data_IF_453910307339
#
_entry.id   IF_453910307339
#
_cell.length_a   1.000
_cell.length_b   1.000
_cell.length_c   1.000
_cell.angle_alpha   90.00
_cell.angle_beta   90.00
_cell.angle_gamma   90.00
#
_symmetry.space_group_name_H-M   'P 1'
#
loop_
_entity.id
_entity.type
_entity.pdbx_description
1 polymer ?
#
# COMPACT_ATOMS: atom_id res chain seq x y z
N UNK A 1 -5.53 30.85 1.86
CA UNK A 1 -6.94 30.24 2.96
C UNK A 1 -6.96 28.93 3.06
N UNK A 2 -7.77 28.46 4.32
CA UNK A 2 -7.67 27.26 4.55
C UNK A 2 -8.23 26.29 3.33
N UNK A 3 -8.30 25.20 2.60
CA UNK A 3 -9.57 24.74 1.98
C UNK A 3 -10.64 23.80 2.83
N UNK A 4 -11.46 24.01 2.14
CA UNK A 4 -12.85 23.42 2.73
C UNK A 4 -12.59 22.09 2.35
N UNK A 5 -13.20 21.10 2.84
CA UNK A 5 -13.00 19.75 2.98
C UNK A 5 -14.28 18.65 3.21
N UNK A 6 -14.59 17.87 2.69
CA UNK A 6 -15.12 17.03 3.34
C UNK A 6 -15.03 15.35 3.55
N UNK A 7 -15.40 14.50 4.37
CA UNK A 7 -14.68 13.29 4.64
C UNK A 7 -15.68 12.42 5.02
N UNK A 8 -15.26 11.29 5.13
CA UNK A 8 -15.88 10.31 5.95
C UNK A 8 -14.95 9.86 7.64
N UNK A 9 -15.01 10.37 8.79
CA UNK A 9 -14.30 10.34 9.67
C UNK A 9 -14.74 9.27 11.03
N UNK A 10 -13.81 8.78 11.66
CA UNK A 10 -14.41 7.79 12.49
C UNK A 10 -13.95 9.13 14.01
N UNK A 11 -14.20 8.96 14.79
CA UNK A 11 -14.37 9.80 15.92
C UNK A 11 -13.33 9.06 16.94
N UNK A 12 -13.65 7.73 17.09
CA UNK A 12 -13.08 6.87 18.27
C UNK A 12 -12.32 5.35 17.43
N UNK A 13 -11.75 4.33 18.13
CA UNK A 13 -11.36 3.04 17.91
C UNK A 13 -12.79 2.18 17.81
N UNK A 14 -13.76 2.68 18.31
CA UNK A 14 -14.84 1.50 18.85
C UNK A 14 -16.01 1.67 18.12
N UNK A 15 -15.50 3.10 16.74
CA UNK A 15 -16.84 4.28 16.17
C UNK A 15 -17.14 3.92 15.28
N UNK A 16 -17.65 4.40 14.51
CA UNK A 16 -18.10 4.11 13.21
C UNK A 16 -18.20 5.45 11.85
N UNK A 17 -18.06 5.21 10.99
CA UNK A 17 -17.52 6.32 9.81
C UNK A 17 -18.70 7.13 9.51
N UNK A 18 -18.97 8.52 9.64
CA UNK A 18 -19.58 9.43 9.32
C UNK A 18 -18.90 10.70 8.28
N UNK A 19 -19.55 11.44 8.01
CA UNK A 19 -20.14 12.51 7.04
C UNK A 19 -19.20 13.62 8.24
N UNK A 20 -18.00 14.30 8.20
CA UNK A 20 -17.17 14.92 8.64
C UNK A 20 -17.03 15.92 7.90
N UNK A 21 -16.67 17.62 8.27
CA UNK A 21 -16.60 18.52 7.46
C UNK A 21 -15.20 18.98 7.86
N UNK A 22 -14.20 19.44 7.67
CA UNK A 22 -12.80 19.90 7.99
C UNK A 22 -12.13 20.87 6.80
N UNK A 23 -11.16 21.35 7.56
CA UNK A 23 -10.28 22.23 6.34
C UNK A 23 -8.78 21.81 6.64
N UNK A 24 -8.14 21.82 5.65
CA UNK A 24 -7.02 21.68 4.97
C UNK A 24 -5.94 22.84 5.35
N UNK A 25 -4.67 22.86 5.38
CA UNK A 25 -3.78 24.08 5.24
C UNK A 25 -3.87 24.70 3.42
N UNK A 26 -4.26 26.06 3.65
CA UNK A 26 -4.29 26.71 2.31
C UNK A 26 -2.37 25.82 1.10
N UNK A 27 -3.10 26.11 -0.36
CA UNK A 27 -1.77 25.82 -1.42
C UNK A 27 -0.98 26.09 -1.24
N UNK A 28 -0.11 25.87 -0.84
CA UNK A 28 1.58 26.87 -0.49
C UNK A 28 2.07 27.16 -1.63
N UNK A 29 3.15 27.68 -1.82
CA UNK A 29 4.07 27.72 -2.94
C UNK A 29 4.12 26.54 -4.40
N UNK A 30 4.42 25.62 -3.50
CA UNK A 30 5.00 24.30 -4.19
C UNK A 30 3.84 22.99 -4.27
N UNK A 31 2.73 23.51 -3.68
CA UNK A 31 1.69 22.49 -3.47
C UNK A 31 0.64 22.28 -4.26
N UNK A 32 -0.04 21.47 -4.88
CA UNK A 32 -0.99 20.85 -5.39
C UNK A 32 -2.45 20.98 -4.39
N UNK A 33 -3.67 21.23 -5.04
CA UNK A 33 -4.52 20.91 -4.56
C UNK A 33 -5.12 19.39 -5.42
N UNK A 34 -5.99 18.38 -4.96
CA UNK A 34 -6.37 17.80 -6.07
C UNK A 34 -7.33 17.14 -5.34
N UNK A 35 -8.31 17.31 -6.51
CA UNK A 35 -9.32 16.58 -6.37
C UNK A 35 -9.57 15.14 -5.90
N UNK A 36 -10.08 14.11 -5.25
CA UNK A 36 -10.08 13.09 -5.05
C UNK A 36 -10.99 12.26 -5.80
N UNK A 37 -10.84 11.62 -6.94
CA UNK A 37 -11.79 10.85 -7.29
C UNK A 37 -11.89 9.24 -6.95
N UNK A 38 -10.99 8.44 -6.55
CA UNK A 38 -11.13 7.32 -5.80
C UNK A 38 -9.89 7.23 -4.81
N UNK A 39 -10.62 6.21 -3.85
CA UNK A 39 -9.61 6.21 -2.88
C UNK A 39 -9.62 4.50 -2.04
N UNK A 40 -8.66 3.69 -2.41
CA UNK A 40 -8.62 2.29 -1.73
C UNK A 40 -8.80 2.40 -0.41
N UNK A 41 -9.28 1.43 -0.37
CA UNK A 41 -9.17 0.59 1.08
C UNK A 41 -8.24 -0.11 1.31
N UNK A 42 -7.59 -0.32 2.70
CA UNK A 42 -5.97 -1.09 2.91
C UNK A 42 -6.41 -1.84 4.48
N UNK A 43 -5.90 -2.75 4.64
CA UNK A 43 -5.66 -3.26 6.05
C UNK A 43 -4.89 -1.92 7.15
N UNK A 44 -4.38 -1.41 6.38
CA UNK A 44 -3.56 -0.68 7.41
C UNK A 44 -4.53 0.91 7.82
N UNK A 45 -5.35 0.85 6.84
CA UNK A 45 -6.62 1.64 7.33
C UNK A 45 -7.19 1.26 8.63
N UNK A 46 -7.71 -0.17 8.62
CA UNK A 46 -8.63 -0.70 9.84
C UNK A 46 -7.48 -0.89 10.98
N UNK A 47 -6.14 -1.17 10.94
CA UNK A 47 -5.53 -0.99 11.86
C UNK A 47 -5.02 0.19 12.51
N UNK A 48 -4.84 1.85 11.61
CA UNK A 48 -5.01 2.64 12.29
C UNK A 48 -6.47 3.43 12.90
N UNK A 49 -7.80 2.95 12.09
CA UNK A 49 -8.72 3.07 12.51
C UNK A 49 -8.97 2.74 14.03
N UNK A 50 -8.91 1.26 14.17
CA UNK A 50 -9.10 0.91 15.80
C UNK A 50 -7.71 0.88 16.46
N UNK A 51 -7.09 1.17 16.52
CA UNK A 51 -5.99 1.73 17.07
C UNK A 51 -5.41 0.49 17.49
N UNK A 52 -4.52 -0.46 16.42
CA UNK A 52 -4.29 -1.88 16.86
C UNK A 52 -2.90 -1.62 16.92
N UNK A 53 -2.47 -0.42 16.04
CA UNK A 53 -0.90 -0.23 15.74
C UNK A 53 0.01 0.56 16.93
N UNK A 54 -0.88 1.64 17.18
CA UNK A 54 -0.53 2.58 18.38
C UNK A 54 -2.19 3.36 18.76
N UNK A 55 -2.22 4.19 19.74
CA UNK A 55 -3.55 5.28 19.63
C UNK A 55 -3.14 6.22 18.66
N UNK A 56 -4.32 5.64 17.98
CA UNK A 56 -4.70 6.75 16.73
C UNK A 56 -4.98 8.35 17.24
N UNK A 57 -5.15 9.35 16.02
CA UNK A 57 -5.13 10.73 16.25
C UNK A 57 -7.28 10.51 15.91
N UNK A 58 -7.77 11.15 16.68
CA UNK A 58 -8.96 11.31 16.46
C UNK A 58 -9.47 13.09 16.47
N UNK A 59 -10.77 13.12 15.68
CA UNK A 59 -11.49 12.54 14.73
C UNK A 59 -10.19 12.29 13.16
N UNK A 60 -10.36 11.04 13.04
CA UNK A 60 -9.15 10.35 11.55
C UNK A 60 -10.05 10.30 10.44
N UNK A 61 -9.34 10.71 9.17
CA UNK A 61 -10.37 10.65 8.05
C UNK A 61 -9.13 9.78 7.60
N UNK A 62 -8.95 8.33 7.35
CA UNK A 62 -7.91 7.40 6.65
C UNK A 62 -7.69 7.62 5.19
N UNK A 63 -6.89 6.65 4.63
CA UNK A 63 -7.02 6.16 3.04
C UNK A 63 -5.52 7.30 2.76
N UNK A 64 -4.63 5.80 1.89
CA UNK A 64 -3.15 6.38 1.20
C UNK A 64 -3.17 5.86 0.25
N UNK A 65 -4.27 5.56 -0.59
CA UNK A 65 -4.66 5.34 -1.68
C UNK A 65 -5.14 5.77 -2.81
N UNK A 66 -4.56 7.11 -2.95
CA UNK A 66 -5.62 8.30 -3.70
C UNK A 66 -5.12 8.05 -5.48
N UNK A 67 -6.29 8.40 -5.91
CA UNK A 67 -6.36 8.74 -7.12
C UNK A 67 -7.08 9.99 -7.48
N UNK A 68 -6.74 10.62 -8.45
CA UNK A 68 -7.72 12.38 -8.68
C UNK A 68 -7.34 13.40 -10.07
N UNK A 69 -7.29 14.41 -9.69
CA UNK A 69 -7.15 15.12 -10.42
C UNK A 69 -6.66 16.51 -9.99
N UNK A 70 -5.62 17.76 -10.73
CA UNK A 70 -5.21 18.36 -10.10
C UNK A 70 -6.54 19.82 -10.30
N UNK A 71 -6.52 20.64 -9.41
CA UNK A 71 -7.67 21.56 -9.59
C UNK A 71 -6.80 22.80 -9.25
N UNK A 72 -5.62 22.87 -8.44
CA UNK A 72 -5.07 23.94 -8.17
C UNK A 72 -3.51 23.60 -8.09
N UNK A 73 -2.87 24.90 -8.37
CA UNK A 73 -1.12 25.00 -8.24
C UNK A 73 -0.99 26.37 -7.80
N UNK A 74 0.23 25.43 -6.44
CA UNK A 74 0.93 26.78 -5.71
C UNK A 74 1.79 27.51 -7.07
N UNK A 75 2.06 28.76 -6.79
CA UNK A 75 3.29 29.26 -7.87
C UNK A 75 4.16 29.06 -8.45
N UNK A 76 4.76 28.25 -7.42
CA UNK A 76 6.15 27.59 -7.57
C UNK A 76 6.20 26.24 -7.76
N UNK A 77 4.90 25.34 -8.70
CA UNK A 77 4.81 24.18 -9.04
C UNK A 77 5.63 24.38 -10.11
N UNK A 78 6.21 23.14 -10.52
CA UNK A 78 6.98 23.10 -12.01
C UNK A 78 6.93 21.39 -12.72
N UNK A 79 5.99 20.59 -11.72
CA UNK A 79 6.04 19.18 -12.22
C UNK A 79 4.57 18.98 -12.99
N UNK A 80 3.32 19.72 -12.23
CA UNK A 80 2.36 19.57 -12.64
C UNK A 80 1.50 20.97 -13.17
N UNK A 81 0.23 20.75 -13.70
CA UNK A 81 -0.46 21.73 -14.02
C UNK A 81 -2.50 21.51 -13.71
N UNK A 82 -3.05 22.07 -13.30
CA UNK A 82 -4.27 22.26 -13.30
C UNK A 82 -5.37 21.30 -14.54
N UNK A 83 -5.72 20.12 -14.29
CA UNK A 83 -6.37 18.74 -14.98
C UNK A 83 -5.52 17.83 -15.06
N UNK A 84 -4.03 18.07 -14.82
CA UNK A 84 -2.87 16.45 -14.80
C UNK A 84 -4.07 15.60 -13.67
N UNK A 85 -3.77 14.61 -14.46
CA UNK A 85 -4.30 13.08 -13.70
C UNK A 85 -2.74 12.49 -12.63
N UNK A 86 -3.53 12.25 -11.44
CA UNK A 86 -2.25 11.92 -10.16
C UNK A 86 -2.93 11.14 -9.17
N UNK A 87 -1.81 10.36 -8.34
CA UNK A 87 -1.74 9.60 -7.23
C UNK A 87 -1.30 10.40 -6.02
N UNK A 88 -1.57 9.53 -5.16
CA UNK A 88 -0.75 10.33 -4.12
C UNK A 88 -0.73 8.98 -3.01
N UNK A 89 -0.05 8.67 -2.43
CA UNK A 89 0.13 7.41 -1.69
C UNK A 89 0.43 7.29 -0.61
N UNK A 90 1.61 6.58 0.38
CA UNK A 90 1.41 6.37 1.78
C UNK A 90 1.85 7.54 2.85
N UNK A 91 2.60 8.88 2.10
CA UNK A 91 3.27 9.81 2.98
C UNK A 91 3.10 10.75 2.09
N UNK A 92 2.79 12.38 2.22
CA UNK A 92 2.51 13.41 1.32
C UNK A 92 4.02 14.80 1.73
N UNK A 93 4.66 14.13 2.49
CA UNK A 93 5.60 15.05 2.69
C UNK A 93 7.06 14.16 3.77
N UNK A 94 8.15 15.22 3.68
CA UNK A 94 9.83 14.76 4.96
C UNK A 94 10.48 15.68 4.40
N UNK A 95 11.39 15.84 5.34
CA UNK A 95 12.47 16.33 5.04
C UNK A 95 13.51 17.10 4.01
N UNK A 96 13.46 16.41 3.20
CA UNK A 96 14.00 16.44 1.63
C UNK A 96 15.38 16.58 2.01
N UNK A 97 16.18 16.33 3.34
CA UNK A 97 17.36 16.83 3.47
C UNK A 97 18.70 15.62 4.21
N UNK A 98 17.78 14.70 4.82
CA UNK A 98 18.68 13.67 5.62
C UNK A 98 19.21 12.35 4.52
N UNK A 99 20.52 11.62 4.47
CA UNK A 99 20.53 10.60 4.09
C UNK A 99 18.96 9.45 3.11
N UNK A 100 17.86 9.54 3.55
CA UNK A 100 17.19 8.76 3.05
C UNK A 100 16.27 9.70 2.22
N UNK A 101 15.67 10.63 2.44
CA UNK A 101 15.22 11.45 1.49
C UNK A 101 16.23 11.82 0.11
N UNK A 102 17.63 12.00 0.13
CA UNK A 102 18.45 11.89 -0.70
C UNK A 102 18.64 11.06 -1.23
N UNK A 103 18.56 9.89 -1.12
CA UNK A 103 18.37 8.43 -1.78
C UNK A 103 17.42 7.98 -1.95
N UNK A 104 16.26 8.98 -2.27
CA UNK A 104 14.95 8.65 -2.94
C UNK A 104 13.78 7.95 -1.98
N UNK A 105 14.49 7.63 -0.29
CA UNK A 105 14.07 6.43 0.64
C UNK A 105 12.95 7.85 1.00
N UNK A 106 12.09 8.30 1.08
CA UNK A 106 11.50 9.39 1.75
C UNK A 106 10.53 8.36 3.08
N UNK A 107 10.38 7.13 2.74
CA UNK A 107 9.49 6.59 3.56
C UNK A 107 10.52 6.38 4.77
N UNK A 108 11.62 6.38 4.91
CA UNK A 108 12.22 6.04 6.18
C UNK A 108 12.89 7.53 6.97
N UNK A 109 12.12 8.65 6.42
CA UNK A 109 12.43 9.93 6.89
C UNK A 109 12.32 9.88 8.44
N UNK A 110 12.87 10.18 9.56
CA UNK A 110 12.71 10.89 10.87
C UNK A 110 11.40 11.90 10.98
N UNK A 111 11.02 12.62 10.25
CA UNK A 111 10.56 13.72 9.37
C UNK A 111 9.31 13.11 8.41
N UNK A 112 8.90 11.98 8.05
CA UNK A 112 8.30 11.61 6.85
C UNK A 112 6.38 12.08 7.97
N UNK A 113 5.86 12.74 6.55
CA UNK A 113 4.40 12.84 7.24
C UNK A 113 3.45 11.61 6.26
N UNK A 114 2.51 11.02 7.14
CA UNK A 114 2.15 10.24 6.11
C UNK A 114 0.70 11.07 5.86
N UNK A 115 0.22 10.42 4.62
CA UNK A 115 -1.15 10.26 4.70
C UNK A 115 -2.29 10.69 5.47
N UNK A 116 -1.91 10.17 6.77
CA UNK A 116 -3.06 10.30 7.21
C UNK A 116 -2.87 9.74 9.01
N UNK A 117 -3.23 10.22 10.36
CA UNK A 117 -2.57 9.00 11.35
C UNK A 117 -1.52 9.84 11.96
N UNK A 118 -1.28 10.63 11.57
CA UNK A 118 0.00 11.98 12.15
C UNK A 118 -0.04 13.26 11.93
N UNK A 119 0.38 13.78 12.63
CA UNK A 119 0.91 15.33 13.16
C UNK A 119 2.04 15.71 11.44
N UNK A 120 1.05 17.00 10.84
CA UNK A 120 1.94 17.65 9.92
C UNK A 120 2.85 18.77 10.33
N UNK A 121 4.39 18.23 11.07
CA UNK A 121 5.33 19.11 11.35
C UNK A 121 5.47 20.53 10.14
N UNK A 122 5.07 20.29 9.31
CA UNK A 122 5.68 21.35 8.29
C UNK A 122 4.26 22.23 7.70
N UNK A 123 3.12 21.98 8.37
CA UNK A 123 2.02 22.96 8.18
C UNK A 123 1.01 22.92 9.21
N UNK A 124 2.13 23.56 10.32
CA UNK A 124 1.21 23.97 11.75
C UNK A 124 0.88 22.93 12.85
N UNK A 125 1.79 21.37 12.55
CA UNK A 125 1.33 20.61 13.33
C UNK A 125 -0.38 20.02 13.95
N UNK A 126 -0.85 20.02 12.45
CA UNK A 126 -2.16 19.64 12.51
C UNK A 126 -2.27 18.55 12.16
N UNK A 127 -3.59 17.50 12.30
CA UNK A 127 -3.14 16.17 12.57
C UNK A 127 -3.80 16.80 10.53
N UNK A 128 -2.98 15.25 10.01
CA UNK A 128 -3.04 15.24 8.87
C UNK A 128 -4.43 14.16 8.36
N UNK A 129 -5.23 14.62 7.45
CA UNK A 129 -6.30 13.98 7.00
C UNK A 129 -6.50 13.29 5.46
N UNK A 130 -6.59 11.94 5.65
CA UNK A 130 -5.80 11.46 4.51
C UNK A 130 -7.47 11.12 3.37
N UNK A 131 -7.34 10.13 2.46
CA UNK A 131 -8.12 10.31 1.08
C UNK A 131 -9.48 9.64 1.40
N UNK A 132 -10.02 9.32 2.19
CA UNK A 132 -11.47 9.33 2.67
C UNK A 132 -12.16 10.44 2.24
N UNK A 133 -12.11 11.58 1.86
CA UNK A 133 -11.93 12.93 1.89
C UNK A 133 -12.44 13.45 0.26
N UNK A 134 -13.19 14.05 -0.18
CA UNK A 134 -13.45 15.17 -1.62
C UNK A 134 -12.01 15.58 -2.15
N UNK A 135 -11.10 16.19 -1.65
CA UNK A 135 -10.16 16.64 -1.74
C UNK A 135 -8.46 16.51 -0.55
N UNK A 136 -6.90 16.47 -1.32
CA UNK A 136 -6.12 17.18 -0.49
C UNK A 136 -5.13 17.87 -1.12
N UNK A 137 -4.50 18.88 0.04
CA UNK A 137 -3.66 19.35 -0.54
C UNK A 137 -2.03 18.64 -0.13
N UNK A 138 -0.83 18.57 -1.17
CA UNK A 138 0.08 18.37 -1.51
C UNK A 138 1.28 18.67 -1.91
N UNK A 139 2.26 18.93 -1.66
CA UNK A 139 3.82 19.36 -2.10
C UNK A 139 3.62 18.38 -3.34
N UNK A 140 4.09 19.11 -4.55
CA UNK A 140 4.40 18.88 -5.96
C UNK A 140 5.35 17.44 -5.42
N UNK A 141 6.29 17.04 -4.91
CA UNK A 141 7.20 15.70 -4.82
C UNK A 141 6.50 15.10 -4.56
N UNK A 142 5.43 14.64 -3.35
CA UNK A 142 4.78 13.72 -3.28
C UNK A 142 3.94 13.18 -3.71
N UNK A 143 3.43 13.83 -5.08
CA UNK A 143 2.80 13.55 -6.10
C UNK A 143 2.89 12.32 -7.41
N UNK A 144 2.30 11.31 -7.91
CA UNK A 144 2.63 10.68 -8.82
C UNK A 144 1.89 11.02 -9.80
N UNK A 145 2.54 10.85 -11.04
CA UNK A 145 1.82 11.37 -12.45
C UNK A 145 1.18 9.66 -12.89
N UNK A 146 0.05 9.93 -13.37
CA UNK A 146 -0.81 8.94 -14.07
C UNK A 146 -1.17 9.36 -14.91
N UNK A 147 -0.85 8.39 -16.09
CA UNK A 147 -1.30 8.60 -18.05
C UNK A 147 -3.17 8.69 -17.63
N UNK A 148 -3.44 9.73 -17.83
CA UNK A 148 -5.31 10.31 -18.11
C UNK A 148 -6.36 9.38 -19.26
N UNK A 149 -5.34 8.28 -19.44
CA UNK A 149 -6.15 6.55 -20.04
C UNK A 149 -6.50 5.76 -18.96
N UNK A 150 -5.22 5.83 -18.04
CA UNK A 150 -5.62 4.58 -16.63
C UNK A 150 -6.61 4.74 -16.26
N UNK A 151 -7.47 3.58 -15.80
CA UNK A 151 -8.49 3.17 -15.18
C UNK A 151 -8.10 3.40 -13.51
N UNK A 152 -8.63 4.86 -12.89
CA UNK A 152 -7.84 5.39 -11.88
C UNK A 152 -8.57 4.58 -10.69
N UNK A 153 -9.52 4.21 -10.79
CA UNK A 153 -10.45 3.56 -9.97
C UNK A 153 -9.04 2.30 -9.02
N UNK A 154 -9.02 1.39 -10.60
CA UNK A 154 -7.45 0.25 -10.57
C UNK A 154 -5.97 0.92 -9.89
N UNK A 155 -5.96 2.16 -9.96
CA UNK A 155 -4.99 3.08 -9.77
C UNK A 155 -4.53 3.07 -8.74
N UNK A 156 -5.37 3.82 -7.86
CA UNK A 156 -5.71 4.27 -6.42
C UNK A 156 -4.97 3.04 -5.89
N UNK A 157 -5.35 1.99 -5.53
CA UNK A 157 -4.34 0.90 -4.80
C UNK A 157 -3.33 0.48 -4.85
N UNK A 158 -2.65 0.81 -5.98
CA UNK A 158 -1.27 0.82 -6.69
C UNK A 158 -0.59 1.24 -6.05
N UNK A 159 -0.73 2.99 -5.03
CA UNK A 159 0.02 3.33 -4.18
C UNK A 159 -0.29 2.93 -3.16
N UNK A 160 -0.26 1.82 -2.55
CA UNK A 160 0.15 1.17 -1.56
C UNK A 160 0.21 0.05 -1.85
N UNK A 161 -0.75 -1.15 -2.50
CA UNK A 161 -0.33 -2.70 -2.98
C UNK A 161 0.46 -2.86 -3.96
N UNK A 162 1.07 -1.91 -4.80
CA UNK A 162 1.36 -1.79 -5.74
C UNK A 162 3.33 -1.60 -5.17
N UNK A 163 3.63 -0.65 -4.90
CA UNK A 163 5.04 -0.01 -4.50
C UNK A 163 5.18 -0.94 -3.94
N UNK A 164 4.80 -1.47 -2.63
CA UNK A 164 4.52 -2.47 -1.71
C UNK A 164 4.99 -3.90 -1.51
N UNK A 165 4.70 -4.26 -2.78
CA UNK A 165 5.08 -5.33 -3.73
C UNK A 165 5.87 -5.39 -4.94
N UNK A 166 5.92 -4.64 -5.18
CA UNK A 166 6.78 -3.80 -6.44
C UNK A 166 8.44 -3.96 -5.98
N UNK A 167 8.60 -2.97 -4.66
CA UNK A 167 10.05 -2.64 -3.96
C UNK A 167 10.22 -4.04 -3.83
N UNK A 168 9.93 -4.32 -3.06
CA UNK A 168 11.34 -5.81 -2.51
C UNK A 168 11.58 -7.08 -3.33
N UNK A 169 10.51 -6.99 -4.83
CA UNK A 169 10.97 -7.74 -5.60
C UNK A 169 11.76 -7.08 -6.52
N UNK A 170 12.18 -6.06 -6.50
CA UNK A 170 13.03 -4.91 -7.52
C UNK A 170 14.35 -4.99 -6.56
N UNK A 171 14.27 -5.00 -5.10
CA UNK A 171 15.48 -5.18 -4.30
C UNK A 171 16.21 -6.43 -4.48
N UNK A 172 15.31 -7.32 -3.86
CA UNK A 172 16.02 -8.92 -4.38
C UNK A 172 16.19 -9.02 -5.78
N UNK A 173 16.07 -7.95 -6.60
CA UNK A 173 16.82 -8.22 -7.91
C UNK A 173 16.29 -9.95 -8.87
N UNK A 174 14.59 -9.82 -8.42
CA UNK A 174 13.64 -10.32 -9.27
C UNK A 174 13.73 -10.35 -10.77
N UNK A 175 14.00 -11.46 -11.50
CA UNK A 175 14.00 -11.41 -13.00
C UNK A 175 13.65 -12.77 -13.42
N UNK A 176 13.84 -12.86 -14.86
CA UNK A 176 13.31 -13.81 -15.79
C UNK A 176 13.92 -15.50 -14.83
N UNK A 177 13.20 -16.05 -14.51
CA UNK A 177 13.63 -17.61 -14.10
C UNK A 177 13.87 -17.31 -12.67
N UNK A 178 13.47 -16.43 -11.91
CA UNK A 178 13.63 -16.37 -10.57
C UNK A 178 13.03 -17.32 -9.92
N UNK A 179 12.80 -17.94 -8.81
CA UNK A 179 11.58 -19.00 -8.06
C UNK A 179 11.44 -17.82 -7.38
N UNK A 180 9.64 -17.65 -7.23
CA UNK A 180 9.63 -17.00 -6.16
C UNK A 180 8.39 -17.79 -5.50
N UNK A 181 8.39 -17.35 -4.52
CA UNK A 181 7.30 -17.85 -3.33
C UNK A 181 6.74 -16.47 -3.16
N UNK A 182 5.51 -16.49 -2.89
CA UNK A 182 4.36 -15.84 -2.53
C UNK A 182 3.46 -16.55 -1.27
N UNK A 183 3.92 -16.03 -0.35
CA UNK A 183 3.32 -16.33 0.76
C UNK A 183 1.98 -15.13 1.31
N UNK A 184 0.18 -15.63 1.23
CA UNK A 184 -0.71 -15.17 1.39
C UNK A 184 -1.06 -14.85 0.38
N UNK A 185 -2.49 -14.58 0.01
CA UNK A 185 -2.95 -14.52 -1.42
C UNK A 185 -4.59 -13.82 -1.25
N UNK A 186 -4.02 -12.49 -0.66
CA UNK A 186 -5.37 -11.31 -0.47
C UNK A 186 -4.74 -10.13 -1.84
N UNK A 187 -4.98 -9.19 -1.19
CA UNK A 187 -5.14 -7.93 -2.21
C UNK A 187 -3.29 -7.56 -2.41
N UNK A 188 -2.07 -7.75 -1.50
CA UNK A 188 -1.15 -7.47 -1.54
C UNK A 188 -0.85 -8.67 -2.22
N UNK A 189 -1.02 -9.76 -2.35
CA UNK A 189 -0.45 -11.30 -2.86
C UNK A 189 -0.49 -11.55 -3.79
N UNK A 190 -1.91 -11.10 -4.37
CA UNK A 190 -2.31 -10.98 -5.99
C UNK A 190 -1.68 -9.91 -6.67
N UNK A 191 -1.14 -8.61 -6.28
CA UNK A 191 -0.16 -7.78 -6.92
C UNK A 191 1.49 -8.43 -6.87
N UNK A 192 1.56 -9.07 -5.81
CA UNK A 192 3.05 -9.57 -5.64
C UNK A 192 3.08 -10.42 -6.88
N UNK A 193 1.96 -11.78 -6.93
CA UNK A 193 2.18 -12.92 -8.05
C UNK A 193 2.00 -12.03 -9.70
N UNK A 194 1.17 -11.07 -9.74
CA UNK A 194 0.69 -10.11 -10.76
C UNK A 194 2.53 -9.62 -11.26
N UNK A 195 3.54 -8.93 -10.38
CA UNK A 195 4.40 -7.67 -10.50
C UNK A 195 5.73 -9.05 -10.84
N UNK A 196 5.45 -10.06 -9.79
CA UNK A 196 6.59 -11.33 -10.29
C UNK A 196 6.54 -12.17 -11.77
N UNK A 197 5.47 -12.12 -12.13
CA UNK A 197 5.39 -12.52 -13.28
C UNK A 197 5.88 -12.05 -14.41
N UNK A 198 5.25 -10.19 -14.65
CA UNK A 198 5.48 -9.78 -15.44
C UNK A 198 7.04 -9.50 -15.36
N UNK A 199 8.01 -9.59 -14.35
CA UNK A 199 8.85 -9.43 -14.28
C UNK A 199 9.57 -11.12 -14.71
N UNK A 200 9.16 -12.01 -15.12
CA UNK A 200 9.42 -13.59 -15.42
C UNK A 200 10.13 -14.23 -14.62
N UNK A 201 9.64 -13.97 -13.38
CA UNK A 201 9.77 -15.08 -12.27
C UNK A 201 8.72 -16.44 -12.36
N UNK A 202 9.14 -17.62 -12.03
CA UNK A 202 8.24 -18.59 -11.79
C UNK A 202 7.81 -18.34 -9.94
N UNK A 203 6.45 -18.56 -10.40
CA UNK A 203 5.77 -18.04 -9.18
C UNK A 203 5.01 -19.50 -8.67
N UNK A 204 5.29 -19.45 -7.04
CA UNK A 204 4.41 -20.15 -6.24
C UNK A 204 3.92 -19.74 -4.97
N UNK A 205 2.78 -19.59 -5.28
CA UNK A 205 1.57 -19.34 -4.01
C UNK A 205 1.18 -20.23 -2.98
N UNK A 206 1.41 -19.31 -1.62
CA UNK A 206 0.84 -20.07 -0.24
C UNK A 206 -0.16 -19.44 0.35
N UNK A 207 -1.64 -20.44 0.18
CA UNK A 207 -2.34 -19.48 0.88
C UNK A 207 -3.59 -20.38 1.66
N UNK A 208 -4.10 -20.12 2.66
CA UNK A 208 -4.92 -20.88 3.38
C UNK A 208 -5.64 -22.14 2.81
N UNK A 209 -6.30 -22.19 2.05
CA UNK A 209 -7.42 -22.69 1.12
C UNK A 209 -7.00 -22.81 -0.04
N UNK A 210 -7.77 -23.77 -0.79
CA UNK A 210 -7.62 -23.86 -2.83
C UNK A 210 -8.96 -22.75 -2.64
N UNK A 211 -9.50 -22.06 -2.59
CA UNK A 211 -10.73 -21.31 -3.07
C UNK A 211 -10.34 -20.23 -4.02
N UNK A 212 -8.73 -19.67 -3.76
CA UNK A 212 -8.30 -19.37 -4.89
C UNK A 212 -7.48 -19.27 -5.53
N UNK A 213 -7.26 -20.92 -5.78
CA UNK A 213 -6.16 -21.46 -6.66
C UNK A 213 -6.03 -21.05 -7.78
N UNK A 214 -7.65 -21.18 -8.46
CA UNK A 214 -7.94 -20.78 -10.25
C UNK A 214 -7.31 -19.32 -9.99
N UNK A 215 -7.73 -18.29 -9.13
CA UNK A 215 -7.32 -16.97 -9.19
C UNK A 215 -5.73 -16.48 -9.73
N UNK A 216 -4.86 -17.79 -8.49
CA UNK A 216 -3.72 -17.42 -9.01
C UNK A 216 -2.98 -17.83 -9.78
N UNK A 217 -3.63 -19.10 -10.35
CA UNK A 217 -3.11 -19.83 -11.48
C UNK A 217 -3.22 -18.73 -12.88
N UNK A 218 -4.84 -18.45 -12.87
CA UNK A 218 -4.74 -17.60 -14.21
C UNK A 218 -4.14 -16.15 -14.12
N UNK A 219 -3.47 -15.78 -12.62
CA UNK A 219 -2.47 -14.39 -13.05
C UNK A 219 -1.27 -14.99 -13.11
N UNK A 220 -0.94 -16.42 -13.91
CA UNK A 220 0.64 -16.64 -13.78
C UNK A 220 1.13 -17.58 -12.94
N UNK A 221 0.59 -17.58 -11.56
CA UNK A 221 1.38 -18.64 -10.82
C UNK A 221 1.52 -20.06 -11.57
N UNK A 222 2.71 -20.79 -11.17
CA UNK A 222 3.21 -22.11 -11.57
C UNK A 222 2.05 -22.87 -10.68
N UNK A 223 2.73 -22.78 -9.22
CA UNK A 223 2.21 -23.91 -8.20
C UNK A 223 0.99 -22.66 -7.37
N UNK A 224 0.55 -23.62 -6.56
CA UNK A 224 -0.56 -23.25 -5.73
C UNK A 224 -0.26 -24.52 -4.58
N UNK A 225 0.28 -24.26 -3.25
CA UNK A 225 -0.18 -24.95 -1.99
C UNK A 225 -0.63 -24.20 -0.91
N UNK A 226 -1.32 -24.83 0.06
CA UNK A 226 -2.28 -24.59 0.84
C UNK A 226 -1.23 -25.12 2.02
N UNK A 227 -0.26 -25.84 2.25
CA UNK A 227 1.01 -26.02 3.28
C UNK A 227 2.42 -25.37 2.96
N UNK A 228 2.64 -24.93 3.20
CA UNK A 228 4.85 -24.80 2.72
C UNK A 228 5.36 -26.32 2.68
N UNK A 229 4.71 -26.81 3.27
CA UNK A 229 6.00 -28.42 3.81
C UNK A 229 5.30 -29.49 2.37
N UNK A 230 4.14 -28.71 1.47
CA UNK A 230 3.97 -29.86 0.62
C UNK A 230 4.68 -29.03 -1.01
N UNK A 231 5.66 -27.96 -0.64
CA UNK A 231 6.23 -27.64 -1.64
C UNK A 231 7.82 -28.62 -1.39
N UNK A 232 8.20 -28.83 -2.59
CA UNK A 232 9.42 -29.52 -2.89
C UNK A 232 10.56 -29.15 -3.24
N UNK A 233 10.51 -27.47 -4.10
CA UNK A 233 11.20 -26.80 -5.09
C UNK A 233 11.85 -25.79 -3.52
N UNK A 234 13.11 -25.20 -4.34
CA UNK A 234 13.54 -24.32 -3.08
C UNK A 234 13.37 -23.09 -4.31
N UNK A 235 13.35 -21.91 -3.45
CA UNK A 235 13.07 -20.60 -3.87
C UNK A 235 13.64 -19.42 -3.56
N UNK A 236 14.47 -18.84 -4.62
CA UNK A 236 15.45 -17.74 -4.63
C UNK A 236 14.81 -16.29 -3.89
N UNK A 237 13.61 -16.35 -3.59
CA UNK A 237 12.58 -15.44 -2.90
C UNK A 237 11.11 -15.55 -2.55
N UNK A 238 11.38 -15.42 -1.26
CA UNK A 238 9.81 -14.79 -0.73
C UNK A 238 9.43 -14.13 -0.36
N UNK A 239 8.16 -13.41 -0.84
CA UNK A 239 7.68 -12.22 -0.41
C UNK A 239 6.18 -12.63 1.12
N UNK A 240 6.53 -12.33 1.94
CA UNK A 240 5.53 -12.86 2.91
C UNK A 240 4.36 -11.19 3.14
N UNK A 241 2.87 -11.27 2.58
CA UNK A 241 1.83 -10.62 3.01
C UNK A 241 0.72 -11.23 3.87
N UNK A 242 1.20 -12.21 4.52
CA UNK A 242 0.44 -12.84 6.05
C UNK A 242 0.43 -11.44 6.81
N UNK A 243 -0.91 -10.76 7.15
CA UNK A 243 -1.30 -10.49 8.36
C UNK A 243 -1.63 -10.53 9.72
N UNK A 244 -1.03 -12.10 9.84
CA UNK A 244 -1.33 -12.45 11.00
C UNK A 244 0.00 -13.58 11.57
N UNK A 245 -0.58 -14.28 12.50
CA UNK A 245 0.39 -15.34 13.20
C UNK A 245 0.67 -16.12 12.17
N UNK A 246 2.13 -16.63 12.05
CA UNK A 246 2.66 -18.07 11.34
C UNK A 246 3.88 -18.68 11.24
N UNK A 247 4.27 -19.96 11.05
CA UNK A 247 5.84 -20.22 11.58
C UNK A 247 6.09 -19.89 10.38
N UNK A 248 7.55 -18.49 10.74
CA UNK A 248 8.47 -18.04 9.60
C UNK A 248 9.73 -18.86 9.25
N UNK A 249 9.52 -20.31 10.14
CA UNK A 249 10.77 -21.20 9.85
C UNK A 249 10.00 -21.77 8.61
N UNK A 250 9.00 -22.30 8.72
CA UNK A 250 8.55 -22.81 7.40
C UNK A 250 8.79 -22.49 6.50
N UNK A 251 8.49 -21.16 5.92
CA UNK A 251 8.73 -20.46 5.13
C UNK A 251 10.34 -20.55 4.98
N UNK A 252 11.08 -20.38 5.77
CA UNK A 252 12.69 -19.65 5.55
C UNK A 252 13.18 -21.49 4.91
N UNK A 253 13.16 -22.14 5.48
CA UNK A 253 13.23 -23.49 5.15
C UNK A 253 13.18 -23.70 3.72
N UNK A 254 12.15 -23.29 2.74
CA UNK A 254 12.01 -22.89 1.30
C UNK A 254 12.97 -22.23 0.54
N UNK A 255 13.97 -21.84 0.98
CA UNK A 255 14.69 -20.54 0.39
C UNK A 255 16.10 -21.41 0.11
N UNK A 256 16.65 -21.00 -0.69
CA UNK A 256 17.68 -21.64 -1.59
C UNK A 256 18.71 -20.94 -0.42
N UNK A 257 20.11 -21.29 -0.51
CA UNK A 257 21.59 -20.97 -0.30
C UNK A 257 21.14 -19.49 -0.59
N UNK A 258 21.96 -18.18 -0.04
CA UNK A 258 21.40 -16.81 0.37
C UNK A 258 20.17 -16.70 -0.57
N UNK A 259 18.76 -17.00 -0.76
CA UNK A 259 17.93 -16.71 -0.70
C UNK A 259 17.39 -15.49 -0.04
N UNK A 260 16.24 -14.74 -0.17
CA UNK A 260 15.39 -13.42 0.57
C UNK A 260 14.69 -14.14 0.87
N UNK A 261 13.92 -13.37 2.16
CA UNK A 261 12.12 -13.42 2.57
C UNK A 261 12.17 -11.94 3.16
N UNK A 262 11.26 -11.34 2.54
CA UNK A 262 10.75 -10.47 2.72
C UNK A 262 9.31 -10.04 3.33
N UNK A 263 9.28 -9.43 4.67
CA UNK A 263 8.07 -9.37 5.11
C UNK A 263 7.39 -8.18 4.75
N UNK A 264 6.54 -7.81 4.54
CA UNK A 264 5.64 -6.91 4.32
C UNK A 264 3.97 -7.01 4.52
N UNK A 265 3.47 -8.14 4.98
CA UNK A 265 2.53 -8.15 6.03
C UNK A 265 2.50 -7.27 7.34
N UNK A 266 1.51 -6.47 7.62
CA UNK A 266 2.28 -6.00 9.14
C UNK A 266 1.01 -6.03 9.90
N UNK A 267 0.80 -7.48 10.96
CA UNK A 267 0.13 -8.30 12.06
C UNK A 267 -0.39 -6.86 12.99
N UNK A 268 -0.79 -6.92 13.89
CA UNK A 268 -0.95 -6.45 15.23
C UNK A 268 0.28 -7.32 15.96
N UNK A 269 0.66 -6.04 16.95
CA UNK A 269 2.13 -6.50 17.19
C UNK A 269 1.86 -7.51 18.12
N UNK A 270 0.65 -7.83 19.12
CA UNK A 270 0.43 -9.17 20.29
C UNK A 270 0.58 -10.46 19.25
N UNK A 271 0.42 -10.28 17.40
CA UNK A 271 0.49 -12.09 17.33
C UNK A 271 1.41 -12.19 16.00
N UNK A 272 2.51 -10.63 15.81
CA UNK A 272 3.21 -11.00 14.96
C UNK A 272 4.24 -12.28 15.09
N UNK A 273 4.91 -12.50 13.95
CA UNK A 273 5.50 -13.50 13.74
C UNK A 273 6.86 -13.53 14.50
N UNK A 274 7.47 -14.58 15.22
CA UNK A 274 8.83 -14.74 16.09
C UNK A 274 10.15 -15.42 14.96
N UNK A 275 10.95 -14.84 15.07
CA UNK A 275 12.28 -15.67 14.83
C UNK A 275 13.38 -16.21 15.60
N UNK A 276 13.32 -17.85 15.94
CA UNK A 276 14.44 -18.01 16.63
C UNK A 276 15.76 -18.38 16.29
N UNK A 277 16.79 -17.01 16.64
CA UNK A 277 17.88 -17.08 16.34
C UNK A 277 18.72 -18.13 16.41
N UNK A 278 18.14 -19.27 16.95
CA UNK A 278 19.20 -20.65 16.69
C UNK A 278 18.39 -21.17 15.55
N UNK A 279 17.50 -21.17 15.07
CA UNK A 279 16.46 -21.79 13.65
C UNK A 279 17.73 -20.74 12.57
N UNK A 280 17.54 -19.53 12.46
CA UNK A 280 18.16 -18.88 11.58
C UNK A 280 19.34 -18.75 11.71
N UNK A 281 20.26 -19.09 12.65
CA UNK A 281 22.02 -19.24 12.40
C UNK A 281 22.21 -20.69 12.16
N UNK A 282 20.81 -22.09 11.91
CA UNK A 282 21.44 -23.10 11.54
C UNK A 282 20.88 -23.20 10.23
N UNK A 283 19.65 -22.38 9.93
CA UNK A 283 19.61 -22.66 8.10
C UNK A 283 20.81 -21.64 7.42
N UNK A 284 21.31 -20.62 8.23
CA UNK A 284 22.14 -20.10 7.49
C UNK A 284 22.23 -19.12 6.25
N UNK A 285 23.41 -18.39 5.99
CA UNK A 285 23.03 -17.80 5.15
C UNK A 285 21.64 -17.19 3.96
N UNK A 286 20.99 -17.22 4.55
CA UNK A 286 19.20 -16.59 3.81
C UNK A 286 19.32 -15.23 4.76
N UNK A 287 18.57 -14.64 4.46
CA UNK A 287 17.85 -12.91 4.68
C UNK A 287 16.98 -12.75 4.58
N UNK A 288 16.86 -12.25 6.06
CA UNK A 288 15.26 -11.90 6.44
C UNK A 288 15.05 -10.15 6.49
N UNK A 289 14.34 -9.88 6.09
CA UNK A 289 13.96 -8.24 6.14
C UNK A 289 12.84 -7.69 5.80
N UNK A 290 12.64 -6.22 6.27
CA UNK A 290 11.20 -5.91 6.76
C UNK A 290 11.47 -4.94 5.48
N UNK A 291 10.19 -4.81 4.43
CA UNK A 291 10.00 -3.88 3.74
C UNK A 291 8.81 -2.97 3.59
N UNK A 292 9.09 -1.72 3.53
CA UNK A 292 8.01 -0.81 4.39
C UNK A 292 7.97 0.53 2.86
N UNK A 293 6.46 0.21 1.99
CA UNK A 293 6.39 0.54 0.90
C UNK A 293 7.66 0.98 0.07
N UNK A 294 7.45 2.04 -1.13
CA UNK A 294 8.83 2.51 -1.49
C UNK A 294 9.02 4.21 -1.65
N UNK A 295 9.72 5.03 -1.90
CA UNK A 295 9.82 6.26 -1.84
C UNK A 295 9.47 6.75 -3.27
N UNK A 296 9.41 8.05 -3.65
CA UNK A 296 8.54 7.97 -4.64
C UNK A 296 9.30 8.26 -5.80
N UNK A 297 10.25 8.31 -6.12
CA UNK A 297 11.10 7.94 -7.24
C UNK A 297 10.61 6.52 -7.44
N UNK A 298 10.45 5.79 -6.53
CA UNK A 298 10.04 4.03 -7.35
C UNK A 298 8.72 3.98 -7.32
N UNK A 299 8.21 4.54 -6.42
CA UNK A 299 6.29 4.55 -6.45
C UNK A 299 5.88 5.07 -8.60
N UNK A 300 6.32 6.32 -8.74
CA UNK A 300 6.52 6.09 -9.92
C UNK A 300 6.98 5.41 -11.02
N UNK A 301 8.18 4.67 -10.98
CA UNK A 301 8.31 3.90 -11.74
C UNK A 301 7.38 2.16 -11.47
N UNK A 302 7.18 2.08 -10.77
CA UNK A 302 6.49 1.25 -10.35
C UNK A 302 4.98 1.56 -10.94
N UNK A 303 4.45 2.69 -10.92
CA UNK A 303 3.26 3.42 -11.92
C UNK A 303 3.22 2.77 -13.13
N UNK A 304 4.70 3.28 -13.38
CA UNK A 304 4.82 3.75 -15.04
C UNK A 304 4.91 2.09 -15.51
N UNK A 305 5.57 1.16 -15.01
CA UNK A 305 5.43 -0.15 -14.97
C UNK A 305 4.14 -1.05 -15.03
N UNK A 306 3.72 -0.38 -13.94
CA UNK A 306 2.12 -0.98 -13.86
C UNK A 306 1.03 -0.88 -15.21
N UNK A 307 1.00 0.42 -15.73
CA UNK A 307 0.45 0.94 -16.90
C UNK A 307 1.04 0.28 -18.15
N UNK A 308 2.10 0.03 -18.10
CA UNK A 308 2.72 0.17 -19.62
C UNK A 308 2.27 -1.66 -19.50
N UNK A 309 2.48 -2.47 -18.66
CA UNK A 309 2.20 -3.96 -18.39
C UNK A 309 0.82 -4.35 -17.96
N UNK A 310 -0.36 -3.18 -18.42
CA UNK A 310 -1.71 -4.20 -17.75
C UNK A 310 -1.71 -4.29 -16.42
N UNK A 311 -0.75 -4.02 -15.50
CA UNK A 311 -0.73 -4.84 -13.97
C UNK A 311 -1.92 -3.75 -13.02
N UNK A 312 -3.26 -4.18 -12.96
CA UNK A 312 -3.82 -3.97 -11.86
C UNK A 312 -4.51 -4.68 -11.19
N UNK A 313 -5.13 -4.12 -9.81
CA UNK A 313 -5.72 -5.06 -8.79
C UNK A 313 -7.03 -5.26 -9.58
N UNK A 314 -7.71 -6.87 -9.17
CA UNK A 314 -9.34 -6.67 -9.13
C UNK A 314 -9.56 -5.71 -7.99
N UNK A 315 -11.06 -4.86 -8.22
CA UNK A 315 -11.57 -3.81 -7.40
C UNK A 315 -13.07 -4.20 -7.73
N UNK A 316 -13.66 -3.72 -6.24
CA UNK A 316 -15.15 -3.87 -6.60
C UNK A 316 -15.58 -2.80 -5.49
N UNK A 317 -16.26 -1.57 -6.06
CA UNK A 317 -16.24 0.10 -6.28
C UNK A 317 -17.46 -0.19 -5.16
N UNK A 318 -17.66 0.74 -3.97
CA UNK A 318 -18.28 1.36 -2.70
C UNK A 318 -18.39 2.22 -2.79
N UNK A 319 -19.47 3.41 -1.79
CA UNK A 319 -19.71 4.47 -1.44
C UNK A 319 -19.18 4.85 -0.35
N UNK A 320 -19.00 6.16 0.23
CA UNK A 320 -18.36 6.41 1.35
C UNK A 320 -18.90 6.07 2.74
N UNK A 321 -20.54 6.06 2.43
CA UNK A 321 -21.57 5.21 3.25
C UNK A 321 -21.17 3.68 3.47
N UNK A 322 -20.62 3.16 2.23
CA UNK A 322 -20.37 1.68 3.08
C UNK A 322 -19.01 0.88 3.41
N UNK A 323 -17.72 1.87 3.98
CA UNK A 323 -16.75 1.96 4.63
C UNK A 323 -16.47 0.76 5.84
N UNK A 324 -17.97 1.21 6.69
CA UNK A 324 -17.80 0.00 7.76
C UNK A 324 -18.22 -1.59 7.66
N UNK A 325 -19.15 -1.23 6.48
CA UNK A 325 -19.02 -2.89 5.60
C UNK A 325 -18.08 -3.48 4.94
N UNK A 326 -17.54 -2.41 4.22
CA UNK A 326 -15.93 -3.05 3.29
C UNK A 326 -15.25 -3.78 5.07
N UNK A 327 -15.13 -2.30 5.54
CA UNK A 327 -14.11 -3.13 6.86
C UNK A 327 -14.23 -4.33 7.31
N UNK A 328 -15.86 -4.49 7.77
CA UNK A 328 -16.08 -5.74 8.46
C UNK A 328 -15.75 -7.37 7.24
N UNK A 329 -15.94 -7.25 6.08
CA UNK A 329 -15.99 -8.11 4.93
C UNK A 329 -13.95 -8.31 4.84
N UNK A 330 -13.66 -7.05 5.11
CA UNK A 330 -11.96 -7.41 4.39
C UNK A 330 -11.36 -7.96 6.27
N UNK A 331 -12.22 -7.48 7.59
CA UNK A 331 -11.45 -8.41 8.20
C UNK A 331 -11.79 -9.57 8.78
N UNK A 332 -13.21 -9.95 8.38
CA UNK A 332 -13.59 -11.70 8.02
C UNK A 332 -13.58 -12.39 6.74
N UNK A 333 -12.74 -11.79 5.74
CA UNK A 333 -12.10 -12.55 4.62
C UNK A 333 -13.24 -12.60 3.60
N UNK A 334 -14.25 -12.65 3.72
CA UNK A 334 -15.10 -12.07 2.49
C UNK A 334 -15.20 -11.19 1.83
N UNK A 335 -13.98 -10.11 1.33
CA UNK A 335 -13.92 -9.32 0.43
C UNK A 335 -12.46 -10.15 -0.41
N UNK A 336 -12.74 -10.71 -1.65
CA UNK A 336 -12.34 -10.83 -2.91
C UNK A 336 -10.86 -10.92 -2.64
N UNK A 337 -10.32 -9.43 -3.36
CA UNK A 337 -9.62 -8.80 -2.85
C UNK A 337 -9.56 -7.06 -2.73
N UNK A 338 -10.14 -6.18 -3.30
CA UNK A 338 -9.98 -4.79 -2.78
C UNK A 338 -10.43 -4.04 -2.70
N UNK A 339 -11.39 -3.06 -2.04
CA UNK A 339 -12.25 -2.08 -1.58
C UNK A 339 -11.34 -0.47 -2.47
N UNK A 340 -12.55 -0.19 -3.55
CA UNK A 340 -12.22 1.35 -3.66
C UNK A 340 -13.55 1.81 -3.31
N UNK A 341 -13.45 3.31 -3.29
CA UNK A 341 -14.54 4.18 -2.55
C UNK A 341 -14.61 4.85 -4.39
N UNK A 342 -15.21 5.00 -4.31
CA UNK A 342 -15.81 5.99 -5.64
C UNK A 342 -16.13 7.88 -4.81
N UNK A 343 -15.53 8.38 -4.42
CA UNK A 343 -15.51 9.81 -3.59
C UNK A 343 -15.98 10.94 -4.44
N UNK A 344 -16.10 10.52 -5.90
CA UNK A 344 -17.15 11.57 -6.60
C UNK A 344 -19.22 11.67 -6.17
N UNK A 345 -19.09 9.95 -6.51
CA UNK A 345 -20.55 9.47 -6.20
C UNK A 345 -20.89 9.53 -4.78
N UNK A 346 -19.68 9.57 -3.57
CA UNK A 346 -19.76 9.97 -2.19
C UNK A 346 -19.89 11.22 -1.68
N UNK A 347 -20.31 11.98 -2.56
CA UNK A 347 -20.56 13.44 -2.04
C UNK A 347 -21.58 13.92 -3.28
N UNK A 348 -22.23 13.46 -4.09
CA UNK A 348 -23.65 13.53 -5.37
C UNK A 348 -24.64 13.54 -4.24
#
# INVERSE_FOLDING_TARGET
>A
MKVQSKGFAIFSKDGHFKPHDFSRHAVGPKDVLIDILYAGICHSDIHSAYSEWKEGIYPMIPGHEIAGVIKEVGKEVKKFKVGDVVGVGCFVNSCKACKPCKEHQEQFCTKVVFTYDCLDSFHGNEPHMGGYSNNIVVDENYVISVDKNAPLEKVAPLLCAGITTYSPLKFSKVTKGTKVGVAGFGGLGSMAVKYAVAMGAEVSVFARNEHKKQDALSMGAKHFYTDPKQCKEELDFIISTIPTHYDLKDYLKLLTYNGDLALVGLPPVEVAPTLSVFDFIFLGNRKVYGSLIGGIKETQEMMDFSIKHHIYPEVDLILGKDIDTAYHNLTHGKAKFRYVIDMKKSFD
#
